data_IF_187827790974
#
_entry.id   IF_187827790974
#
_cell.length_a   1.000
_cell.length_b   1.000
_cell.length_c   1.000
_cell.angle_alpha   90.00
_cell.angle_beta   90.00
_cell.angle_gamma   90.00
#
_symmetry.space_group_name_H-M   'P 1'
#
loop_
_entity.id
_entity.type
_entity.pdbx_description
1 polymer ?
#
# COMPACT_ATOMS: atom_id res chain seq x y z
N UNK A 1 10.80 3.63 -5.41
CA UNK A 1 11.67 2.06 -4.83
C UNK A 1 12.31 1.37 -5.94
N UNK A 2 13.43 1.55 -6.32
CA UNK A 2 13.99 0.51 -7.46
C UNK A 2 13.67 -0.68 -7.24
N UNK A 3 13.63 -1.36 -6.45
CA UNK A 3 13.31 -2.98 -5.90
C UNK A 3 12.05 -3.12 -5.62
N UNK A 4 11.20 -2.29 -5.14
CA UNK A 4 9.55 -3.00 -4.94
C UNK A 4 8.62 -3.25 -6.19
N UNK A 5 8.23 -3.87 -6.35
CA UNK A 5 6.97 -4.34 -7.54
C UNK A 5 6.15 -4.44 -6.98
N UNK A 6 5.84 -4.35 -5.88
CA UNK A 6 4.26 -4.73 -4.89
C UNK A 6 3.91 -4.11 -3.95
N UNK A 7 3.29 -3.39 -3.56
CA UNK A 7 2.97 -2.69 -1.97
C UNK A 7 1.55 -3.13 -1.82
N UNK A 8 1.72 -3.73 -0.30
CA UNK A 8 0.29 -3.72 0.55
C UNK A 8 0.33 -2.76 1.23
N UNK A 9 -1.01 -2.13 1.17
CA UNK A 9 -1.50 -0.51 1.96
C UNK A 9 -2.70 -0.84 2.87
N UNK A 10 -2.37 -0.47 4.14
CA UNK A 10 -3.64 -0.94 4.92
C UNK A 10 -3.78 0.34 5.81
N UNK A 11 -4.99 0.56 6.10
CA UNK A 11 -5.27 1.92 7.11
C UNK A 11 -6.19 1.19 8.24
N UNK A 12 -5.62 0.74 9.77
CA UNK A 12 -6.16 0.29 10.57
C UNK A 12 -6.84 1.49 11.38
N UNK A 13 -8.17 1.39 10.92
CA UNK A 13 -9.07 2.00 11.81
C UNK A 13 -9.26 2.85 13.53
N UNK A 14 -9.97 3.13 13.78
CA UNK A 14 -9.98 3.92 15.09
C UNK A 14 -9.77 3.26 16.21
N UNK A 15 -9.59 1.68 16.40
CA UNK A 15 -9.43 1.73 17.72
C UNK A 15 -7.85 1.64 18.07
N UNK A 16 -7.42 2.47 17.68
CA UNK A 16 -6.24 3.06 18.27
C UNK A 16 -6.35 4.70 18.35
N UNK A 17 -5.64 5.96 18.80
CA UNK A 17 -6.02 7.20 18.43
C UNK A 17 -5.45 7.86 17.25
N UNK A 18 -4.87 6.94 16.39
CA UNK A 18 -5.04 7.60 15.20
C UNK A 18 -5.09 6.26 14.48
N UNK A 19 -5.45 6.47 12.66
CA UNK A 19 -5.01 5.94 11.68
C UNK A 19 -3.84 5.47 11.87
N UNK A 20 -3.31 3.85 11.99
CA UNK A 20 -2.26 3.21 11.31
C UNK A 20 -1.97 3.00 10.34
N UNK A 21 -1.22 3.97 9.21
CA UNK A 21 -0.70 3.55 8.19
C UNK A 21 0.28 2.08 8.29
N UNK A 22 0.27 0.91 7.40
CA UNK A 22 0.94 0.12 7.48
C UNK A 22 1.18 -0.01 5.81
N UNK A 23 2.44 -0.19 5.50
CA UNK A 23 2.76 -0.64 4.23
C UNK A 23 4.31 -1.90 4.32
N UNK A 24 3.55 -2.56 3.54
CA UNK A 24 4.88 -3.78 2.96
C UNK A 24 5.04 -3.53 1.67
N UNK A 25 6.55 -3.75 1.36
CA UNK A 25 6.58 -4.01 0.27
C UNK A 25 7.47 -5.03 -0.55
N UNK A 26 6.98 -5.80 -1.25
CA UNK A 26 7.69 -7.06 -2.39
C UNK A 26 8.26 -6.61 -3.65
N UNK A 27 9.86 -7.06 -3.64
CA UNK A 27 9.98 -7.20 -5.36
C UNK A 27 9.09 -8.32 -6.28
N UNK A 28 9.42 -8.08 -7.39
CA UNK A 28 8.89 -9.42 -8.69
C UNK A 28 8.68 -10.28 -7.98
N UNK A 29 9.91 -11.11 -7.54
CA UNK A 29 9.88 -12.38 -6.95
C UNK A 29 9.37 -12.66 -5.52
N UNK A 30 8.66 -11.53 -4.85
CA UNK A 30 7.58 -11.54 -3.88
C UNK A 30 8.55 -11.21 -3.01
N UNK A 31 9.88 -11.07 -2.63
CA UNK A 31 10.51 -11.46 -1.52
C UNK A 31 10.20 -10.00 -0.88
N UNK A 32 10.09 -9.56 0.78
CA UNK A 32 10.06 -8.39 1.09
C UNK A 32 11.25 -7.70 0.80
N UNK A 33 10.64 -6.28 0.31
CA UNK A 33 11.91 -4.98 0.31
C UNK A 33 11.69 -4.01 1.31
N UNK A 34 12.81 -4.13 1.93
CA UNK A 34 13.16 -3.05 2.84
C UNK A 34 12.62 -1.51 2.27
N UNK A 35 11.73 -0.86 3.03
CA UNK A 35 11.48 1.11 2.52
C UNK A 35 11.04 1.53 3.94
N UNK A 36 11.81 2.84 3.40
CA UNK A 36 12.22 3.68 4.92
C UNK A 36 10.57 3.92 5.09
N UNK A 37 10.08 4.80 6.12
CA UNK A 37 9.16 5.00 6.82
C UNK A 37 8.39 6.63 5.99
N UNK A 38 9.78 7.02 5.64
CA UNK A 38 9.07 8.65 4.52
C UNK A 38 8.36 7.57 2.84
N UNK A 39 9.32 6.51 2.50
CA UNK A 39 8.78 6.09 1.24
C UNK A 39 7.41 5.91 1.53
N UNK A 40 7.02 4.89 2.29
CA UNK A 40 5.66 4.28 2.82
C UNK A 40 5.10 5.19 3.08
N UNK A 41 5.05 6.39 3.80
CA UNK A 41 4.19 7.34 3.67
C UNK A 41 3.97 7.96 2.59
N UNK A 42 4.77 8.04 1.73
CA UNK A 42 4.58 8.95 0.86
C UNK A 42 3.73 7.81 -0.59
N UNK A 43 4.42 6.77 -0.54
CA UNK A 43 3.71 5.93 -1.57
C UNK A 43 2.16 5.70 -1.14
N UNK A 44 1.72 4.81 0.15
CA UNK A 44 0.22 4.94 0.62
C UNK A 44 -0.09 6.17 0.39
N UNK A 45 0.34 7.44 0.94
CA UNK A 45 -0.69 8.76 0.33
C UNK A 45 -0.97 8.70 -0.93
N UNK A 46 -0.17 8.78 -2.00
CA UNK A 46 -0.24 8.64 -3.26
C UNK A 46 -1.15 7.79 -3.84
N UNK A 47 -1.37 6.63 -3.54
CA UNK A 47 -2.20 5.26 -3.63
C UNK A 47 -3.89 5.53 -3.00
N UNK A 48 -3.63 5.81 -2.00
CA UNK A 48 -5.07 6.89 -1.03
C UNK A 48 -5.62 7.42 -1.94
N UNK A 49 -4.87 8.27 -2.36
CA UNK A 49 -5.70 9.54 -3.28
C UNK A 49 -5.93 9.23 -4.42
N UNK A 50 -5.26 8.08 -4.99
CA UNK A 50 -5.47 7.80 -6.14
C UNK A 50 -6.79 6.80 -6.61
N UNK A 51 -6.97 6.01 -5.26
CA UNK A 51 -8.26 5.17 -5.39
C UNK A 51 -9.04 5.35 -3.71
N UNK A 52 -9.71 6.55 -4.27
CA UNK A 52 -10.55 7.04 -2.60
C UNK A 52 -11.54 5.65 -1.89
N UNK A 53 -12.09 5.41 -3.05
CA UNK A 53 -13.11 4.30 -2.58
C UNK A 53 -13.20 3.06 -2.34
N UNK A 54 -11.63 2.42 -2.10
CA UNK A 54 -10.66 0.91 -2.34
C UNK A 54 -10.94 0.39 -0.78
N UNK A 55 -11.69 0.91 0.28
CA UNK A 55 -12.36 0.56 1.41
C UNK A 55 -11.02 0.05 2.24
N UNK A 56 -9.83 0.74 2.61
CA UNK A 56 -8.81 0.34 3.06
C UNK A 56 -8.46 0.21 4.22
N UNK A 57 -9.80 -0.22 5.13
CA UNK A 57 -9.49 -0.93 6.27
C UNK A 57 -9.27 -2.65 5.93
N UNK A 58 -9.27 -3.04 4.90
CA UNK A 58 -8.48 -4.17 4.19
C UNK A 58 -7.21 -3.98 3.80
N UNK A 59 -6.32 -4.83 4.23
CA UNK A 59 -5.25 -4.96 3.34
C UNK A 59 -5.21 -4.89 1.46
N UNK A 60 -5.01 -3.72 0.99
CA UNK A 60 -5.09 -4.03 -0.61
C UNK A 60 -3.50 -3.69 -1.17
N UNK A 61 -3.38 -4.28 -2.35
CA UNK A 61 -2.49 -5.07 -2.93
C UNK A 61 -2.42 -3.99 -4.24
N UNK A 62 -1.11 -2.95 -4.27
CA UNK A 62 -1.23 -2.15 -5.82
C UNK A 62 0.18 -2.82 -6.23
N UNK A 63 0.09 -2.99 -7.55
CA UNK A 63 1.12 -3.30 -8.65
C UNK A 63 1.61 -1.75 -8.84
N UNK A 64 3.09 -1.75 -9.14
CA UNK A 64 3.90 -0.47 -9.32
C UNK A 64 4.11 -0.29 -10.74
N UNK A 65 3.88 -1.47 -10.72
CA UNK A 65 4.28 -1.99 -12.80
C UNK A 65 3.32 -1.88 -13.63
N UNK A 66 2.15 -1.83 -13.35
CA UNK A 66 0.76 -1.85 -14.00
C UNK A 66 -0.20 -0.57 -13.45
N UNK A 67 0.31 -0.36 -12.54
CA UNK A 67 0.12 1.18 -11.64
C UNK A 67 -1.85 0.19 -11.50
N UNK A 68 -2.01 -0.77 -10.83
CA UNK A 68 -3.42 -1.19 -10.74
C UNK A 68 -3.77 -1.87 -9.26
N UNK A 69 -5.02 -1.68 -8.51
CA UNK A 69 -5.22 -2.21 -7.14
C UNK A 69 -5.48 -3.19 -7.17
N UNK A 70 -4.94 -4.17 -7.04
CA UNK A 70 -5.39 -5.63 -6.74
C UNK A 70 -7.00 -5.55 -5.46
N UNK A 71 -7.49 -6.27 -5.85
CA UNK A 71 -8.59 -6.95 -5.27
C UNK A 71 -9.97 -5.33 -5.39
N UNK A 72 -9.88 -4.45 -5.64
CA UNK A 72 -11.15 -3.35 -6.41
C UNK A 72 -12.10 -4.81 -7.46
N UNK A 73 -13.60 -4.47 -6.63
CA UNK A 73 -14.58 -5.25 -7.90
C UNK A 73 -14.11 -4.66 -8.86
N UNK A 74 -14.55 -5.26 -9.69
CA UNK A 74 -14.66 -4.98 -11.29
C UNK A 74 -16.01 -4.39 -11.54
#
# INVERSE_FOLDING_TARGET
>A
MPQAAVLTVVLQGPNKPWPHLEVTARDAHGAPVRITRTQQLVSARWIIRAHPDAGWQTPRTFDLRTARLGGEAA
#
